data_IF_125549901616
#
_entry.id   IF_125549901616
#
_cell.length_a   1.000
_cell.length_b   1.000
_cell.length_c   1.000
_cell.angle_alpha   90.00
_cell.angle_beta   90.00
_cell.angle_gamma   90.00
#
_symmetry.space_group_name_H-M   'P 1'
#
loop_
_entity.id
_entity.type
_entity.pdbx_description
1 polymer ?
#
# COMPACT_ATOMS: atom_id res chain seq x y z
N UNK A 1 -5.75 -5.56 -4.24
CA UNK A 1 -6.51 -5.05 -3.67
C UNK A 1 -5.90 -5.13 -2.00
N UNK A 2 -6.64 -6.21 -1.21
CA UNK A 2 -6.14 -6.36 -0.16
C UNK A 2 -4.67 -6.38 0.54
N UNK A 3 -3.89 -6.05 -0.08
CA UNK A 3 -2.72 -5.35 0.06
C UNK A 3 -2.57 -4.16 0.15
N UNK A 4 -3.56 -3.36 -0.35
CA UNK A 4 -3.58 -1.74 -0.19
C UNK A 4 -3.50 -1.21 1.45
N UNK A 5 -3.64 0.09 1.36
CA UNK A 5 -3.91 1.08 2.70
C UNK A 5 -5.12 0.84 3.16
N UNK A 6 -6.52 0.48 2.49
CA UNK A 6 -7.66 0.39 2.48
C UNK A 6 -7.95 -0.54 1.76
N UNK A 7 -7.93 -2.26 1.97
CA UNK A 7 -8.41 -3.32 1.37
C UNK A 7 -9.85 -2.81 1.72
N UNK A 8 -10.02 -3.87 1.09
CA UNK A 8 -12.01 -4.68 0.72
C UNK A 8 -11.83 -5.68 1.94
N UNK A 9 -13.29 -5.93 1.96
CA UNK A 9 -13.87 -6.38 3.40
C UNK A 9 -13.96 -7.86 3.01
N UNK A 10 -13.72 -8.30 2.07
CA UNK A 10 -14.15 -9.66 0.79
C UNK A 10 -12.54 -10.35 0.77
N UNK A 11 -11.57 -10.12 1.42
CA UNK A 11 -10.73 -10.82 1.17
C UNK A 11 -9.75 -11.37 0.03
N UNK A 12 -10.46 -10.41 -0.79
CA UNK A 12 -10.03 -10.94 -2.40
C UNK A 12 -8.87 -10.65 -2.99
N UNK A 13 -8.12 -11.67 -3.77
CA UNK A 13 -6.51 -11.14 -4.39
C UNK A 13 -6.32 -10.53 -5.34
N UNK A 14 -5.61 -9.31 -5.37
CA UNK A 14 -5.50 -9.10 -6.61
C UNK A 14 -5.51 -10.44 -7.97
N UNK A 15 -4.87 -10.72 -7.89
CA UNK A 15 -4.50 -12.28 -8.98
C UNK A 15 -5.86 -12.49 -9.43
N UNK A 16 -6.98 -12.64 -8.47
CA UNK A 16 -8.31 -13.04 -8.74
C UNK A 16 -9.39 -11.50 -9.11
N UNK A 17 -9.11 -10.97 -8.47
CA UNK A 17 -10.04 -9.69 -8.51
C UNK A 17 -10.05 -8.76 -10.01
N UNK A 18 -8.53 -8.52 -10.30
CA UNK A 18 -8.19 -8.09 -11.23
C UNK A 18 -8.22 -8.19 -12.83
N UNK A 19 -8.65 -9.68 -13.31
CA UNK A 19 -9.36 -10.56 -14.30
C UNK A 19 -10.24 -10.69 -14.23
N UNK A 20 -11.13 -10.52 -13.35
CA UNK A 20 -12.12 -10.70 -13.03
C UNK A 20 -13.54 -9.00 -12.99
N UNK A 21 -12.84 -7.78 -12.62
CA UNK A 21 -12.91 -7.25 -13.07
C UNK A 21 -12.87 -6.58 -14.66
N UNK A 22 -11.55 -7.34 -15.39
CA UNK A 22 -11.38 -7.19 -16.84
C UNK A 22 -12.58 -7.22 -17.68
N UNK A 23 -12.83 -8.43 -17.50
CA UNK A 23 -14.17 -9.39 -17.85
C UNK A 23 -14.90 -8.44 -18.03
N UNK A 24 -15.60 -7.73 -17.37
CA UNK A 24 -16.93 -6.93 -16.40
C UNK A 24 -16.40 -5.58 -17.00
N UNK A 25 -15.59 -4.70 -17.05
CA UNK A 25 -15.78 -3.60 -17.91
C UNK A 25 -14.92 -3.39 -19.32
N UNK A 26 -15.54 -1.82 -19.78
CA UNK A 26 -15.32 -1.90 -21.12
C UNK A 26 -14.85 -0.71 -20.90
N UNK A 27 -14.30 0.08 -19.92
CA UNK A 27 -13.50 1.11 -19.62
C UNK A 27 -12.04 1.30 -19.47
N UNK A 28 -10.93 1.56 -19.38
CA UNK A 28 -9.86 1.72 -18.50
C UNK A 28 -10.20 1.26 -17.66
N UNK A 29 -9.31 0.28 -17.00
CA UNK A 29 -9.18 -0.38 -15.81
C UNK A 29 -7.47 0.04 -15.18
N UNK A 30 -7.27 0.85 -13.99
CA UNK A 30 -6.29 0.92 -13.36
C UNK A 30 -6.34 -0.23 -11.85
N UNK A 31 -5.68 -1.23 -11.89
CA UNK A 31 -4.77 -2.06 -10.89
C UNK A 31 -4.19 -0.78 -9.63
N UNK A 32 -4.87 -1.58 -8.51
CA UNK A 32 -4.51 -0.72 -7.19
C UNK A 32 -4.31 -1.63 -6.18
N UNK A 33 -3.42 -1.66 -5.11
CA UNK A 33 -2.89 -2.39 -3.91
C UNK A 33 -1.81 -3.20 -4.12
N UNK A 34 -0.41 -3.38 -3.56
CA UNK A 34 0.18 -4.05 -3.85
C UNK A 34 1.05 -3.77 -4.83
N UNK A 35 1.17 -2.44 -5.26
CA UNK A 35 2.26 -2.14 -6.71
C UNK A 35 3.25 -1.28 -6.21
N UNK A 36 4.53 -1.50 -6.70
CA UNK A 36 5.41 -0.44 -6.70
C UNK A 36 6.77 -0.62 -6.60
N UNK A 37 6.65 -1.85 -8.49
CA UNK A 37 8.08 -1.69 -9.19
C UNK A 37 7.20 -2.29 -10.66
N UNK A 38 8.41 -2.50 -10.98
CA UNK A 38 8.21 -2.86 -12.99
C UNK A 38 7.37 -4.00 -12.82
N UNK A 39 7.51 -5.14 -11.48
CA UNK A 39 7.26 -6.55 -12.01
C UNK A 39 5.68 -6.03 -11.44
N UNK A 40 5.18 -5.53 -10.84
CA UNK A 40 3.61 -5.43 -10.56
C UNK A 40 3.15 -5.00 -11.34
N UNK A 41 3.74 -3.89 -12.21
CA UNK A 41 2.89 -3.16 -13.41
C UNK A 41 3.00 -4.66 -14.81
N UNK A 42 3.76 -4.81 -14.88
CA UNK A 42 3.70 -6.00 -16.35
C UNK A 42 2.65 -7.15 -15.48
N UNK A 43 2.92 -7.69 -14.34
CA UNK A 43 1.84 -8.66 -14.13
C UNK A 43 0.46 -8.07 -14.05
N UNK A 44 0.13 -6.58 -13.53
CA UNK A 44 -1.16 -5.87 -14.15
C UNK A 44 -1.63 -6.03 -15.24
N UNK A 45 -0.60 -5.74 -16.15
CA UNK A 45 -0.77 -5.58 -17.92
C UNK A 45 -1.34 -6.71 -17.99
N UNK A 46 -0.73 -7.65 -17.60
CA UNK A 46 -0.87 -9.60 -18.10
C UNK A 46 -1.96 -9.83 -17.91
N UNK A 47 -2.76 -9.42 -16.38
CA UNK A 47 -3.98 -9.77 -15.65
C UNK A 47 -5.16 -9.14 -16.73
N UNK A 48 -5.05 -7.89 -17.65
CA UNK A 48 -5.76 -7.10 -18.28
C UNK A 48 -6.45 -5.95 -17.91
N UNK A 49 -5.25 -5.84 -16.80
CA UNK A 49 -5.27 -3.84 -16.23
C UNK A 49 -4.71 -2.94 -17.46
N UNK A 50 -4.87 -1.86 -17.46
CA UNK A 50 -4.97 -0.95 -18.56
C UNK A 50 -3.53 0.12 -17.86
N UNK A 51 -3.46 -0.36 -16.54
CA UNK A 51 -2.10 0.73 -15.99
C UNK A 51 -2.45 0.10 -14.40
N UNK A 52 -1.08 0.98 -13.47
CA UNK A 52 -1.40 0.74 -11.91
C UNK A 52 -1.47 2.22 -11.17
N UNK A 53 -2.42 1.87 -9.92
CA UNK A 53 -2.38 3.02 -8.87
C UNK A 53 -1.80 2.47 -7.92
N UNK A 54 -0.61 3.51 -7.53
CA UNK A 54 0.31 3.57 -6.16
C UNK A 54 -0.13 4.63 -4.87
N UNK A 55 -0.35 3.92 -3.81
CA UNK A 55 -0.26 4.78 -2.82
C UNK A 55 1.39 5.05 -1.90
N UNK A 56 1.17 3.95 -1.13
CA UNK A 56 2.82 3.71 -0.26
C UNK A 56 3.89 3.91 -1.24
N UNK A 57 3.86 3.29 -1.98
CA UNK A 57 5.32 3.47 -3.01
C UNK A 57 5.33 5.21 -3.71
N UNK A 58 4.29 5.92 -3.80
CA UNK A 58 4.76 7.20 -3.86
C UNK A 58 4.84 8.22 -2.70
N UNK A 59 4.25 7.49 -1.63
CA UNK A 59 4.57 8.17 -0.18
C UNK A 59 6.34 7.94 0.07
N UNK A 60 6.90 7.12 -0.64
CA UNK A 60 8.58 7.12 -0.29
C UNK A 60 9.01 7.62 -1.41
N UNK A 61 8.70 8.85 -1.74
CA UNK A 61 9.61 9.76 -3.09
C UNK A 61 9.96 10.99 -2.31
N UNK A 62 10.76 11.52 -3.16
CA UNK A 62 11.59 13.56 -2.66
C UNK A 62 10.09 14.42 -2.20
N UNK A 63 9.25 14.25 -3.32
CA UNK A 63 8.34 14.73 -3.17
C UNK A 63 7.09 14.94 -2.51
N UNK A 64 7.15 13.47 -2.25
CA UNK A 64 6.00 13.42 -1.03
C UNK A 64 5.65 13.99 0.36
N UNK A 65 4.77 14.90 0.18
CA UNK A 65 4.77 16.34 1.24
C UNK A 65 4.44 15.49 2.91
N UNK A 66 5.79 14.76 3.47
CA UNK A 66 5.21 13.89 4.69
C UNK A 66 7.24 14.18 5.22
N UNK A 67 6.80 13.83 6.28
CA UNK A 67 8.28 13.83 7.18
C UNK A 67 9.22 12.51 6.52
N UNK A 68 10.71 13.13 6.66
CA UNK A 68 11.57 12.23 5.79
C UNK A 68 11.68 10.71 7.20
N UNK A 69 11.26 10.71 8.19
CA UNK A 69 11.14 9.84 9.16
C UNK A 69 10.34 8.69 8.33
N UNK A 70 8.97 9.47 8.43
CA UNK A 70 7.78 8.77 7.76
C UNK A 70 8.26 7.90 6.65
N UNK A 71 8.98 8.22 5.82
CA UNK A 71 9.43 8.17 3.99
C UNK A 71 10.44 6.75 4.88
N UNK A 72 11.36 7.03 5.85
CA UNK A 72 12.29 6.39 6.13
C UNK A 72 11.47 4.83 6.92
N UNK A 73 10.66 5.16 7.45
CA UNK A 73 9.77 4.01 8.02
C UNK A 73 8.87 3.17 6.96
N UNK A 74 8.81 3.50 5.83
CA UNK A 74 8.16 2.51 4.44
C UNK A 74 9.19 1.73 3.88
N UNK A 75 10.58 2.29 3.89
CA UNK A 75 11.83 1.84 3.52
C UNK A 75 12.28 0.44 4.64
N UNK A 76 12.29 0.84 5.83
CA UNK A 76 12.83 -0.07 6.74
C UNK A 76 11.54 -1.21 7.21
N UNK A 77 10.57 -1.31 6.81
CA UNK A 77 9.36 -1.76 7.20
C UNK A 77 9.58 -3.50 5.73
N UNK A 78 9.14 -4.43 6.43
CA UNK A 78 8.98 -5.76 5.51
C UNK A 78 7.88 -5.65 4.98
N UNK A 79 7.15 -6.58 4.32
CA UNK A 79 5.83 -6.88 3.98
C UNK A 79 5.24 -7.08 5.00
N UNK A 80 5.34 -7.74 6.10
CA UNK A 80 4.58 -7.89 7.40
C UNK A 80 4.82 -6.13 8.24
N UNK A 81 5.09 -5.71 7.67
CA UNK A 81 5.24 -4.56 8.64
C UNK A 81 4.30 -3.33 8.84
N UNK A 82 3.14 -4.12 8.93
CA UNK A 82 1.44 -3.28 8.81
C UNK A 82 0.90 -4.45 9.37
N UNK A 83 -0.02 -4.15 9.93
CA UNK A 83 -1.59 -3.83 10.71
C UNK A 83 -2.66 -4.01 10.02
N UNK A 84 -3.75 -4.61 10.01
CA UNK A 84 -5.14 -4.48 9.63
C UNK A 84 -5.67 -3.76 11.23
N UNK A 85 -6.62 -2.81 10.63
CA UNK A 85 -7.30 -2.23 11.62
C UNK A 85 -8.82 -1.96 11.49
N UNK A 86 -9.74 -1.93 12.14
CA UNK A 86 -10.88 -1.75 11.80
C UNK A 86 -11.94 -2.89 11.42
N UNK A 87 -11.56 -3.94 11.18
CA UNK A 87 -12.29 -5.30 10.53
C UNK A 87 -13.68 -5.41 11.38
N UNK A 88 -13.17 -5.40 12.54
CA UNK A 88 -14.48 -5.47 13.37
C UNK A 88 -15.97 -4.11 13.25
N UNK A 89 -15.74 -3.25 12.17
CA UNK A 89 -16.57 -2.04 12.08
C UNK A 89 -16.60 -2.02 10.61
N UNK A 90 -16.28 -3.32 9.90
CA UNK A 90 -16.54 -2.85 8.53
C UNK A 90 -15.93 -1.63 7.63
N UNK A 91 -14.92 -1.31 8.17
CA UNK A 91 -13.75 0.01 7.36
C UNK A 91 -12.42 -0.49 8.00
N UNK A 92 -11.94 -1.84 6.79
CA UNK A 92 -10.63 -2.24 7.10
C UNK A 92 -9.85 -0.92 7.03
N UNK A 93 -8.61 -1.02 7.78
CA UNK A 93 -7.82 -0.07 7.04
C UNK A 93 -6.46 -0.98 7.32
N UNK A 94 -5.23 -0.31 6.94
CA UNK A 94 -3.94 -0.88 6.93
C UNK A 94 -2.82 0.21 7.29
N UNK A 95 -2.01 -0.33 8.21
CA UNK A 95 -1.39 0.77 8.74
C UNK A 95 0.15 0.08 9.07
N UNK A 96 0.96 1.00 9.07
CA UNK A 96 2.16 0.74 9.38
C UNK A 96 2.23 0.53 10.80
N UNK A 97 3.47 -0.31 10.95
CA UNK A 97 3.47 -0.84 12.34
C UNK A 97 4.42 0.61 12.93
N UNK A 98 4.04 0.83 14.61
CA UNK A 98 4.02 1.68 15.10
C UNK A 98 3.71 1.36 16.61
N UNK A 99 4.07 1.97 17.59
CA UNK A 99 3.79 1.93 18.98
C UNK A 99 2.13 2.52 19.21
N UNK A 100 1.91 3.02 18.71
CA UNK A 100 0.26 3.87 18.26
C UNK A 100 -0.63 2.53 17.36
N UNK A 101 0.02 1.92 16.73
CA UNK A 101 -0.78 0.67 15.51
C UNK A 101 -0.61 -0.41 16.59
N UNK A 102 0.44 -0.69 17.37
CA UNK A 102 0.36 -1.89 18.31
C UNK A 102 -0.42 -1.95 19.49
N UNK A 103 -0.75 -0.43 19.87
CA UNK A 103 -1.95 -0.04 20.56
C UNK A 103 -2.93 -0.38 20.38
N UNK A 104 -3.37 0.50 19.03
CA UNK A 104 -4.67 0.13 18.48
C UNK A 104 -5.00 -1.29 18.10
N UNK A 105 -4.04 -1.78 17.87
CA UNK A 105 -5.01 -3.48 17.45
C UNK A 105 -4.84 -4.20 18.66
N UNK A 106 -4.01 -3.91 19.97
CA UNK A 106 -4.33 -4.60 21.33
C UNK A 106 -5.52 -4.25 21.94
N UNK A 107 -5.69 -2.99 21.84
CA UNK A 107 -7.37 -2.36 22.33
C UNK A 107 -8.63 -3.11 21.74
N UNK A 108 -8.73 -2.56 20.25
CA UNK A 108 -9.25 -3.76 19.13
C UNK A 108 -9.47 -5.26 19.53
N UNK A 109 -8.50 -5.93 19.93
CA UNK A 109 -8.70 -7.04 20.24
C UNK A 109 -9.67 -7.99 21.76
N UNK A 110 -10.06 -6.75 21.91
CA UNK A 110 -10.92 -6.82 23.46
C UNK A 110 -12.32 -7.37 23.37
N UNK A 111 -13.12 -8.26 24.10
CA UNK A 111 -14.34 -8.61 24.12
C UNK A 111 -14.96 -7.31 23.94
N UNK A 112 -15.85 -7.01 22.93
CA UNK A 112 -16.92 -6.20 23.06
C UNK A 112 -15.88 -4.11 22.69
N UNK A 113 -14.92 -4.11 22.28
CA UNK A 113 -14.25 -3.13 21.72
C UNK A 113 -15.10 -2.02 20.83
N UNK A 114 -14.88 -0.62 21.28
CA UNK A 114 -15.93 -0.14 20.36
C UNK A 114 -14.58 0.79 19.37
N UNK A 115 -15.07 1.34 18.92
CA UNK A 115 -14.48 2.94 18.12
C UNK A 115 -13.82 3.72 19.29
N UNK A 116 -14.68 4.08 20.21
CA UNK A 116 -13.96 4.88 21.13
C UNK A 116 -12.88 4.72 22.06
N UNK A 117 -12.62 3.50 21.91
CA UNK A 117 -11.38 3.08 22.50
C UNK A 117 -10.53 3.30 21.70
N UNK A 118 -10.39 3.60 20.83
CA UNK A 118 -9.33 3.94 19.46
C UNK A 118 -9.15 5.55 19.64
N UNK A 119 -10.52 5.94 18.99
CA UNK A 119 -10.44 6.93 18.63
C UNK A 119 -9.61 8.15 18.80
N UNK A 120 -8.81 8.21 19.94
CA UNK A 120 -8.15 9.45 20.03
C UNK A 120 -6.66 8.85 19.94
N UNK A 121 -6.29 7.48 19.61
CA UNK A 121 -4.74 7.22 18.41
C UNK A 121 -5.21 7.37 17.44
N UNK A 122 -6.38 7.14 16.23
CA UNK A 122 -6.31 7.05 15.28
C UNK A 122 -7.17 8.47 14.33
N UNK A 123 -7.13 9.62 15.01
CA UNK A 123 -7.67 10.60 14.68
C UNK A 123 -7.06 11.12 14.08
N UNK A 124 -7.74 11.43 13.08
CA UNK A 124 -7.19 12.34 11.72
C UNK A 124 -6.25 13.57 12.05
N UNK A 125 -6.13 14.11 13.42
CA UNK A 125 -5.20 15.40 13.76
C UNK A 125 -4.03 14.42 14.40
N UNK A 126 -4.19 13.42 15.17
CA UNK A 126 -2.95 12.79 15.27
C UNK A 126 -2.11 12.01 13.88
N UNK A 127 -2.44 11.96 13.22
CA UNK A 127 -1.92 11.28 11.76
C UNK A 127 -1.19 12.49 11.12
N UNK A 128 -1.99 13.47 10.80
CA UNK A 128 -1.76 14.55 10.61
C UNK A 128 -0.28 15.30 11.15
N UNK A 129 -0.42 15.21 12.57
CA UNK A 129 1.14 15.96 13.34
C UNK A 129 2.25 14.54 12.99
N UNK A 130 1.72 13.32 13.01
CA UNK A 130 2.40 12.23 12.39
C UNK A 130 3.35 12.35 11.38
N UNK A 131 2.95 13.04 10.38
CA UNK A 131 2.96 13.17 8.94
C UNK A 131 3.55 14.47 8.50
N UNK A 132 3.40 15.57 9.78
CA UNK A 132 4.45 16.39 9.53
C UNK A 132 5.20 16.49 10.74
N UNK A 133 5.70 15.56 11.88
CA UNK A 133 6.70 15.60 12.23
C UNK A 133 7.33 14.81 12.65
N UNK A 134 7.21 13.46 11.60
CA UNK A 134 7.65 12.51 11.77
C UNK A 134 7.87 11.32 13.09
N UNK A 135 6.97 12.33 13.99
CA UNK A 135 6.92 10.89 15.59
C UNK A 135 5.76 9.94 14.99
N UNK A 136 6.36 8.67 14.74
CA UNK A 136 5.42 7.94 14.69
C UNK A 136 4.61 7.25 15.89
N UNK A 137 5.42 8.17 17.63
CA UNK A 137 4.48 7.94 18.58
C UNK A 137 3.35 8.45 18.58
N UNK A 138 3.23 9.36 17.04
CA UNK A 138 1.74 10.08 17.66
C UNK A 138 0.09 9.83 16.77
N UNK A 139 0.56 8.86 16.18
CA UNK A 139 -0.48 8.55 15.46
C UNK A 139 -0.29 7.38 14.70
N UNK A 140 -1.37 7.03 14.00
CA UNK A 140 -1.13 5.81 12.42
C UNK A 140 -0.89 6.68 11.45
N UNK A 141 -0.40 5.93 10.89
CA UNK A 141 0.13 5.89 9.33
C UNK A 141 -0.22 4.92 8.10
N UNK A 142 -1.39 5.37 6.96
CA UNK A 142 -1.36 4.19 6.16
C UNK A 142 -0.26 3.35 5.56
N UNK A 143 -0.44 2.06 5.62
CA UNK A 143 0.51 1.39 4.66
C UNK A 143 -0.01 0.20 3.82
N UNK A 144 0.32 -0.34 2.77
CA UNK A 144 0.41 -1.01 2.08
C UNK A 144 1.39 -2.18 2.58
N UNK A 145 1.01 -3.50 2.14
CA UNK A 145 2.00 -4.65 2.24
C UNK A 145 3.36 -4.10 1.25
N UNK A 146 2.84 -3.61 0.22
CA UNK A 146 4.00 -2.97 -0.58
C UNK A 146 5.45 -2.48 -0.36
N UNK A 147 4.90 -2.09 0.90
CA UNK A 147 6.43 -1.44 1.77
C UNK A 147 7.62 -2.63 1.56
N UNK A 148 7.00 -3.67 2.00
CA UNK A 148 8.49 -4.96 1.58
C UNK A 148 9.32 -4.58 0.10
N UNK A 149 8.52 -4.30 -0.51
CA UNK A 149 9.19 -3.63 -1.88
C UNK A 149 9.86 -2.24 -2.02
N UNK A 150 9.65 -1.34 -0.70
CA UNK A 150 10.27 -0.11 -1.00
C UNK A 150 11.63 -0.21 -0.36
N UNK A 151 12.97 0.02 -1.22
CA UNK A 151 14.25 0.12 -0.80
C UNK A 151 15.02 1.45 -0.87
N UNK A 152 13.97 2.53 -1.18
CA UNK A 152 14.54 3.52 -1.49
C UNK A 152 13.55 4.73 -1.76
N UNK A 153 14.21 5.90 -1.60
CA UNK A 153 13.66 7.63 -1.87
C UNK A 153 13.73 8.22 -2.67
N UNK A 154 13.53 7.79 -4.14
CA UNK A 154 13.71 8.51 -5.29
C UNK A 154 12.62 9.64 -5.63
N UNK A 155 13.00 10.38 -6.44
CA UNK A 155 12.12 11.50 -7.20
C UNK A 155 11.02 10.76 -7.90
N UNK A 156 9.58 11.32 -7.98
CA UNK A 156 8.65 10.44 -8.74
C UNK A 156 8.87 10.46 -10.15
N UNK A 157 9.50 10.98 -11.03
CA UNK A 157 10.34 11.07 -12.36
C UNK A 157 10.97 10.04 -12.17
N UNK A 158 12.10 9.87 -11.33
CA UNK A 158 12.94 8.62 -11.01
C UNK A 158 12.25 7.39 -10.77
N UNK A 159 11.10 7.16 -10.18
CA UNK A 159 10.14 6.04 -10.02
C UNK A 159 9.47 5.69 -10.74
N UNK A 160 9.21 6.54 -11.46
CA UNK A 160 7.79 5.74 -12.42
C UNK A 160 8.74 5.59 -14.01
N UNK A 161 9.96 6.08 -14.53
CA UNK A 161 10.76 5.66 -15.39
C UNK A 161 11.26 4.22 -15.10
N UNK A 162 11.59 4.26 -14.05
CA UNK A 162 12.29 2.97 -13.61
C UNK A 162 10.92 1.72 -13.72
N UNK A 163 10.03 2.04 -13.63
CA UNK A 163 9.06 1.23 -13.01
C UNK A 163 8.53 0.66 -14.35
N UNK A 164 8.66 1.55 -15.79
CA UNK A 164 8.05 1.65 -17.18
C UNK A 164 9.10 0.47 -17.55
N UNK A 165 10.30 1.04 -17.32
CA UNK A 165 11.51 0.68 -18.33
C UNK A 165 11.83 -0.87 -17.24
N UNK A 166 11.30 -1.23 -16.35
CA UNK A 166 11.86 -2.62 -15.72
C UNK A 166 10.53 -3.62 -16.32
N UNK A 167 9.31 -3.47 -16.53
CA UNK A 167 7.94 -3.88 -16.74
C UNK A 167 8.24 -4.01 -18.46
N UNK A 168 8.87 -2.83 -19.41
CA UNK A 168 8.91 -3.54 -20.62
C UNK A 168 10.41 -3.94 -20.67
N UNK A 169 11.17 -3.83 -20.23
CA UNK A 169 12.34 -5.19 -19.68
C UNK A 169 11.96 -6.81 -19.24
N UNK A 170 10.81 -6.84 -18.80
CA UNK A 170 10.24 -7.80 -18.37
C UNK A 170 9.37 -8.54 -19.03
N UNK A 171 8.59 -7.74 -19.75
CA UNK A 171 7.52 -8.45 -21.09
C UNK A 171 8.26 -8.76 -22.21
N UNK A 172 9.66 -7.83 -22.64
CA UNK A 172 10.16 -7.81 -23.97
C UNK A 172 11.45 -8.97 -24.02
N UNK A 173 12.12 -9.01 -22.04
CA UNK A 173 13.07 -9.89 -22.66
C UNK A 173 12.59 -11.26 -21.82
N UNK A 174 12.67 -10.78 -20.50
CA UNK A 174 12.28 -12.74 -19.48
C UNK A 174 10.97 -13.42 -20.13
N UNK A 175 9.74 -12.76 -20.26
CA UNK A 175 8.44 -13.23 -20.58
C UNK A 175 8.69 -13.84 -22.27
N UNK A 176 8.65 -12.73 -23.23
CA UNK A 176 9.07 -13.42 -24.80
C UNK A 176 9.87 -14.43 -24.53
N UNK A 177 11.06 -15.13 -23.65
CA UNK A 177 11.88 -16.02 -23.64
C UNK A 177 11.17 -16.81 -22.99
N UNK A 178 10.43 -17.13 -22.62
CA UNK A 178 9.48 -18.15 -21.82
C UNK A 178 8.90 -18.87 -22.98
N UNK A 179 8.36 -17.84 -24.24
CA UNK A 179 7.08 -18.66 -25.05
C UNK A 179 8.16 -18.59 -26.54
N UNK A 180 9.06 -18.68 -26.44
CA UNK A 180 9.62 -19.14 -27.64
C UNK A 180 10.41 -20.67 -28.37
#
# INVERSE_FOLDING_TARGET
FESAGHPGEDDIPGLILIPAAADKVTIPLLASGGFGDGRGLAAALALGADGINMGTRLCATKEAPIHDNVKQAYVDNDERGSFLIFRNFKNTARVGKSPVSEEVVRRLAQPGAKFEDVRELVAGTAGKELLQTGDLSKGVFWAGMVQGLIHDIPTCDELVSRIVADAEAIIRGRLAGLVA
#
